data_IF_777349499965
#
_entry.id   IF_777349499965
#
_cell.length_a   1.000
_cell.length_b   1.000
_cell.length_c   1.000
_cell.angle_alpha   90.00
_cell.angle_beta   90.00
_cell.angle_gamma   90.00
#
_symmetry.space_group_name_H-M   'P 1'
#
loop_
_entity.id
_entity.type
_entity.pdbx_description
1 polymer ?
#
# COMPACT_ATOMS: atom_id res chain seq x y z
N UNK A 1 -2.32 -8.65 -20.03
CA UNK A 1 -2.35 -6.77 -19.45
C UNK A 1 -3.16 -6.05 -20.38
N UNK A 2 -2.95 -5.94 -21.46
CA UNK A 2 -3.14 -4.72 -22.19
C UNK A 2 -4.99 -4.91 -22.22
N UNK A 3 -5.83 -6.40 -22.21
CA UNK A 3 -6.63 -6.34 -22.42
C UNK A 3 -7.71 -6.06 -21.26
N UNK A 4 -7.03 -6.09 -19.59
CA UNK A 4 -7.56 -5.80 -18.15
C UNK A 4 -7.59 -4.11 -18.29
N UNK A 5 -6.50 -3.74 -18.64
CA UNK A 5 -5.93 -1.51 -19.11
C UNK A 5 -6.87 -1.70 -19.38
N UNK A 6 -7.60 -1.81 -20.92
CA UNK A 6 -8.64 -1.28 -21.43
C UNK A 6 -9.74 -1.92 -20.63
N UNK A 7 -10.07 -2.86 -20.19
CA UNK A 7 -11.04 -2.94 -18.80
C UNK A 7 -11.08 -1.73 -18.02
N UNK A 8 -10.38 -1.49 -17.39
CA UNK A 8 -10.18 -0.82 -16.52
C UNK A 8 -10.55 1.15 -17.09
N UNK A 9 -10.14 1.47 -18.46
CA UNK A 9 -9.85 2.07 -19.24
C UNK A 9 -11.56 2.67 -18.98
N UNK A 10 -12.33 1.56 -19.42
CA UNK A 10 -13.67 1.30 -19.87
C UNK A 10 -14.47 2.08 -18.77
N UNK A 11 -14.15 1.82 -17.19
CA UNK A 11 -14.53 2.09 -16.11
C UNK A 11 -13.82 3.37 -15.40
N UNK A 12 -13.19 4.20 -16.58
CA UNK A 12 -12.68 5.53 -16.31
C UNK A 12 -11.32 5.38 -15.09
N UNK A 13 -10.95 4.35 -15.19
CA UNK A 13 -9.92 4.29 -13.95
C UNK A 13 -8.59 4.30 -14.87
N UNK A 14 -7.59 5.15 -14.47
CA UNK A 14 -6.52 5.73 -15.24
C UNK A 14 -5.70 4.22 -14.71
N UNK A 15 -5.27 3.58 -15.89
CA UNK A 15 -3.85 2.45 -15.06
C UNK A 15 -2.22 2.93 -15.26
N UNK A 16 -1.32 2.74 -14.69
CA UNK A 16 0.03 2.63 -15.32
C UNK A 16 0.70 1.08 -15.47
N UNK A 17 1.66 0.84 -15.98
CA UNK A 17 1.72 -0.19 -16.35
C UNK A 17 3.14 -0.25 -15.67
N UNK A 18 3.34 -0.89 -14.85
CA UNK A 18 4.47 -1.00 -13.55
C UNK A 18 5.74 -1.97 -14.28
N UNK A 19 5.41 -2.87 -15.26
CA UNK A 19 6.63 -3.62 -16.16
C UNK A 19 7.47 -2.39 -16.60
N UNK A 20 6.63 -1.54 -17.34
CA UNK A 20 7.12 -0.29 -18.57
C UNK A 20 7.97 0.52 -17.41
N UNK A 21 7.18 1.04 -16.34
CA UNK A 21 8.31 1.52 -15.52
C UNK A 21 9.68 0.94 -15.09
N UNK A 22 9.53 -0.22 -14.73
CA UNK A 22 10.79 -0.94 -13.93
C UNK A 22 11.73 -1.42 -15.34
N UNK A 23 11.28 -1.71 -16.59
CA UNK A 23 11.99 -1.33 -17.53
C UNK A 23 12.87 0.03 -18.00
N UNK A 24 12.29 1.49 -17.72
CA UNK A 24 12.64 2.17 -18.01
C UNK A 24 13.78 2.76 -17.11
N UNK A 25 13.53 2.28 -15.51
CA UNK A 25 14.32 2.63 -14.83
C UNK A 25 15.63 1.43 -15.00
N UNK A 26 15.76 0.55 -15.15
CA UNK A 26 16.30 -0.20 -15.52
C UNK A 26 17.51 0.21 -16.64
N UNK A 27 17.07 1.31 -18.04
CA UNK A 27 17.39 1.98 -18.65
C UNK A 27 18.19 2.87 -18.28
N UNK A 28 17.62 3.61 -17.37
CA UNK A 28 18.08 4.45 -16.75
C UNK A 28 19.68 4.59 -15.59
N UNK A 29 19.67 3.39 -15.32
CA UNK A 29 20.49 2.97 -14.19
C UNK A 29 20.14 2.98 -12.96
N UNK A 30 19.18 3.75 -12.68
CA UNK A 30 18.41 4.05 -11.31
C UNK A 30 17.71 2.70 -10.92
N UNK A 31 17.91 1.89 -11.61
CA UNK A 31 17.48 0.27 -10.63
C UNK A 31 18.60 -0.41 -10.25
N UNK A 32 19.03 0.02 -9.31
CA UNK A 32 20.42 -1.02 -8.78
C UNK A 32 19.83 -1.87 -7.17
N UNK A 33 20.25 -2.93 -7.91
CA UNK A 33 19.78 -4.13 -7.28
C UNK A 33 20.31 -3.94 -5.77
N UNK A 34 20.31 -3.34 -4.97
CA UNK A 34 20.63 -3.13 -3.70
C UNK A 34 20.03 -4.50 -2.64
N UNK A 35 21.48 -5.42 -3.20
CA UNK A 35 21.86 -6.91 -2.05
C UNK A 35 21.67 -6.72 -0.53
N UNK A 36 21.13 -5.11 0.25
CA UNK A 36 21.09 -5.21 1.49
C UNK A 36 19.73 -4.42 1.67
N UNK A 37 18.93 -4.13 0.83
CA UNK A 37 17.92 -3.40 1.14
C UNK A 37 16.90 -3.77 1.69
N UNK A 38 16.37 -3.59 3.14
CA UNK A 38 15.07 -4.37 3.68
C UNK A 38 13.95 -4.60 2.97
N UNK A 39 13.61 -4.03 1.59
CA UNK A 39 12.64 -3.69 1.36
C UNK A 39 13.07 -4.39 -0.66
N UNK A 40 12.02 -4.85 -1.03
CA UNK A 40 12.61 -5.11 -2.46
C UNK A 40 12.20 -3.95 -3.32
N UNK A 41 13.03 -3.36 -4.30
CA UNK A 41 12.91 -2.58 -5.07
C UNK A 41 11.75 -2.23 -5.89
N UNK A 42 11.05 -3.72 -5.93
CA UNK A 42 9.61 -3.74 -6.94
C UNK A 42 8.59 -2.82 -5.56
N UNK A 43 8.81 -3.27 -4.56
CA UNK A 43 7.94 -2.46 -3.45
C UNK A 43 7.90 -0.94 -3.50
N UNK A 44 9.09 -0.20 -3.29
CA UNK A 44 9.17 0.90 -3.60
C UNK A 44 9.09 1.61 -4.76
N UNK A 45 9.29 0.86 -5.70
CA UNK A 45 8.83 1.50 -7.21
C UNK A 45 7.37 1.46 -7.23
N UNK A 46 6.63 0.49 -6.41
CA UNK A 46 4.78 0.80 -6.64
C UNK A 46 4.83 2.36 -5.28
N UNK A 47 5.31 2.31 -4.57
CA UNK A 47 5.13 2.96 -3.71
C UNK A 47 5.12 4.56 -4.41
N UNK A 48 6.16 4.95 -5.25
CA UNK A 48 6.90 5.72 -5.34
C UNK A 48 5.73 6.24 -7.02
N UNK A 49 5.23 4.91 -7.19
CA UNK A 49 3.79 5.05 -8.46
C UNK A 49 2.62 5.99 -7.79
N UNK A 50 2.71 6.45 -6.83
CA UNK A 50 1.50 6.98 -6.36
C UNK A 50 0.40 6.69 -6.62
N UNK A 51 0.10 4.87 -6.84
CA UNK A 51 -0.78 4.07 -7.00
C UNK A 51 -1.38 3.95 -5.53
N UNK A 52 -2.71 3.63 -5.78
CA UNK A 52 -3.44 3.13 -3.92
C UNK A 52 -3.34 1.81 -3.99
N UNK A 53 -3.58 1.27 -5.44
CA UNK A 53 -3.87 -0.29 -6.02
C UNK A 53 -2.90 -0.79 -6.47
N UNK A 54 -2.39 -2.06 -6.78
CA UNK A 54 -1.69 -2.73 -7.65
C UNK A 54 -2.35 -4.00 -7.94
N UNK A 55 -2.44 -4.37 -9.50
CA UNK A 55 -3.27 -5.31 -10.17
C UNK A 55 -2.50 -6.35 -10.78
N UNK A 56 -2.58 -7.93 -10.03
CA UNK A 56 -1.73 -9.16 -10.41
C UNK A 56 -2.60 -9.68 -11.68
N UNK A 57 -2.13 -10.19 -12.79
CA UNK A 57 -2.85 -11.01 -13.83
C UNK A 57 -2.22 -12.12 -13.88
N UNK A 58 -2.86 -13.28 -13.49
CA UNK A 58 -2.52 -14.44 -14.23
C UNK A 58 -3.47 -15.23 -15.49
N UNK A 59 -2.56 -15.38 -16.09
CA UNK A 59 -3.17 -16.23 -17.20
C UNK A 59 -2.73 -17.47 -17.63
N UNK A 60 -3.56 -18.28 -17.41
CA UNK A 60 -3.48 -19.91 -17.82
C UNK A 60 -4.42 -20.01 -19.34
N UNK A 61 -3.77 -20.84 -20.36
CA UNK A 61 -4.12 -21.53 -21.40
C UNK A 61 -3.93 -23.00 -21.18
N UNK A 62 -5.13 -23.48 -21.34
CA UNK A 62 -5.56 -25.00 -21.98
C UNK A 62 -5.45 -25.17 -23.58
N UNK A 63 -5.18 -25.81 -23.81
CA UNK A 63 -4.97 -27.00 -25.14
C UNK A 63 -5.48 -27.98 -24.78
N UNK A 64 -6.52 -28.37 -25.65
CA UNK A 64 -6.75 -29.64 -25.84
C UNK A 64 -7.76 -29.91 -26.88
N UNK A 65 -6.58 -30.70 -28.16
CA UNK A 65 -6.96 -30.81 -29.41
C UNK A 65 -6.63 -29.58 -30.31
N UNK A 66 -8.09 -28.97 -31.01
CA UNK A 66 -7.75 -27.64 -31.50
C UNK A 66 -8.83 -26.87 -30.69
N UNK A 67 -8.64 -26.65 -29.69
CA UNK A 67 -9.90 -26.06 -29.04
C UNK A 67 -8.97 -25.03 -27.97
N UNK A 68 -9.31 -23.85 -27.56
CA UNK A 68 -8.28 -23.24 -26.49
C UNK A 68 -9.68 -22.97 -25.69
N UNK A 69 -9.25 -23.24 -24.05
CA UNK A 69 -9.79 -22.04 -23.12
C UNK A 69 -8.73 -21.45 -22.37
N UNK A 70 -8.91 -19.91 -21.35
CA UNK A 70 -8.32 -19.19 -21.05
C UNK A 70 -8.78 -19.31 -19.33
N UNK A 71 -7.73 -19.39 -18.39
CA UNK A 71 -8.15 -19.11 -17.31
C UNK A 71 -7.58 -17.55 -16.70
N UNK A 72 -8.22 -16.92 -15.74
CA UNK A 72 -7.95 -15.58 -15.57
C UNK A 72 -7.90 -15.42 -14.01
N UNK A 73 -7.07 -15.27 -13.94
CA UNK A 73 -6.84 -14.79 -12.34
C UNK A 73 -6.59 -13.31 -11.87
N UNK A 74 -7.34 -12.37 -11.43
CA UNK A 74 -7.20 -10.96 -10.83
C UNK A 74 -7.20 -11.31 -9.63
N UNK A 75 -6.03 -10.27 -9.09
CA UNK A 75 -5.98 -9.75 -7.99
C UNK A 75 -5.32 -8.43 -7.18
N UNK A 76 -6.12 -7.34 -6.18
CA UNK A 76 -6.04 -6.04 -6.03
C UNK A 76 -5.20 -6.23 -4.72
N UNK A 77 -4.23 -5.27 -4.54
CA UNK A 77 -3.74 -5.54 -3.43
C UNK A 77 -3.39 -4.20 -3.61
N UNK A 78 -3.72 -3.61 -1.85
CA UNK A 78 -3.14 -2.35 -1.44
C UNK A 78 -1.54 -2.36 -1.57
N UNK A 79 -1.04 -1.05 -1.86
CA UNK A 79 0.42 -0.85 -2.01
C UNK A 79 1.32 -0.80 -0.79
N UNK A 80 0.71 -0.05 -0.06
CA UNK A 80 0.87 0.47 0.83
C UNK A 80 1.20 -1.09 2.37
N UNK A 81 0.42 -1.62 2.28
CA UNK A 81 0.37 -2.79 3.36
C UNK A 81 0.32 -3.96 2.70
N UNK A 82 0.38 -4.45 1.17
CA UNK A 82 0.02 -5.61 0.25
C UNK A 82 -1.20 -5.89 0.68
N UNK A 83 -2.39 -5.70 1.28
CA UNK A 83 -3.79 -6.97 1.65
C UNK A 83 -4.00 -6.70 0.77
N UNK A 84 -4.47 -7.92 0.40
CA UNK A 84 -5.71 -8.03 -0.47
C UNK A 84 -7.02 -7.95 -0.64
N UNK A 85 -7.20 -6.71 -1.45
CA UNK A 85 -8.52 -5.83 -1.07
C UNK A 85 -9.95 -6.67 -2.67
N UNK A 86 -9.03 -7.75 -3.33
CA UNK A 86 -9.67 -8.32 -4.56
C UNK A 86 -9.52 -9.09 -4.91
N UNK A 87 -10.25 -10.66 -4.94
CA UNK A 87 -9.79 -11.73 -5.95
C UNK A 87 -10.89 -11.75 -6.96
N UNK A 88 -10.76 -12.10 -8.40
CA UNK A 88 -12.06 -12.83 -8.83
C UNK A 88 -10.90 -13.59 -9.71
N UNK A 89 -10.94 -14.60 -9.90
CA UNK A 89 -11.21 -15.94 -10.99
C UNK A 89 -11.93 -15.97 -11.99
N UNK A 90 -11.65 -16.79 -13.31
CA UNK A 90 -12.45 -17.20 -14.59
C UNK A 90 -12.18 -18.01 -15.13
N UNK A 91 -12.93 -18.74 -16.38
CA UNK A 91 -12.33 -19.37 -17.52
C UNK A 91 -13.19 -19.02 -18.37
N UNK A 92 -12.66 -18.80 -19.82
CA UNK A 92 -13.45 -18.97 -21.30
C UNK A 92 -14.29 -20.12 -21.40
N UNK A 93 -15.12 -20.03 -22.04
CA UNK A 93 -15.11 -21.82 -22.49
C UNK A 93 -14.39 -22.22 -23.66
N UNK A 94 -14.27 -23.94 -24.08
CA UNK A 94 -13.73 -23.74 -24.84
C UNK A 94 -13.65 -23.42 -26.92
N UNK A 95 -12.83 -22.71 -27.45
CA UNK A 95 -12.97 -22.04 -28.62
C UNK A 95 -12.17 -22.51 -29.77
N UNK A 96 -12.42 -23.17 -30.81
CA UNK A 96 -11.84 -23.11 -32.03
C UNK A 96 -11.56 -21.79 -32.27
N UNK A 97 -10.42 -21.26 -31.59
CA UNK A 97 -10.30 -19.90 -31.99
C UNK A 97 -8.40 -19.71 -31.33
N UNK A 98 -7.50 -19.15 -32.18
CA UNK A 98 -5.87 -19.13 -32.15
C UNK A 98 -5.68 -17.99 -31.29
N UNK A 99 -6.89 -16.83 -31.34
CA UNK A 99 -7.32 -15.13 -30.94
C UNK A 99 -7.24 -15.20 -29.32
N UNK A 100 -6.23 -15.20 -28.80
CA UNK A 100 -5.87 -15.65 -27.84
C UNK A 100 -6.54 -14.05 -26.97
N UNK A 101 -5.70 -12.51 -27.07
CA UNK A 101 -6.43 -11.53 -27.16
C UNK A 101 -7.81 -11.39 -27.01
N UNK A 102 -8.58 -11.88 -28.05
CA UNK A 102 -10.29 -11.87 -27.61
C UNK A 102 -10.75 -12.56 -27.00
N UNK A 103 -10.25 -14.19 -26.51
CA UNK A 103 -10.50 -14.50 -25.55
C UNK A 103 -10.13 -13.79 -24.65
N UNK A 104 -9.38 -13.51 -23.90
CA UNK A 104 -9.07 -12.56 -22.71
C UNK A 104 -10.01 -11.45 -22.33
N UNK A 105 -9.94 -10.76 -23.40
CA UNK A 105 -11.09 -9.93 -23.62
C UNK A 105 -12.34 -10.20 -23.51
N UNK A 106 -13.17 -11.39 -23.41
CA UNK A 106 -14.10 -12.26 -22.82
C UNK A 106 -14.15 -12.26 -21.27
N UNK A 107 -12.89 -13.03 -20.89
CA UNK A 107 -13.08 -13.28 -19.64
C UNK A 107 -12.47 -12.01 -18.94
N UNK A 108 -12.08 -10.55 -18.98
CA UNK A 108 -11.90 -9.73 -18.31
C UNK A 108 -13.34 -9.26 -18.23
N UNK A 109 -14.18 -8.75 -19.76
CA UNK A 109 -15.44 -8.33 -19.50
C UNK A 109 -16.37 -8.92 -18.32
N UNK A 110 -16.10 -9.88 -18.53
CA UNK A 110 -17.31 -10.76 -17.27
C UNK A 110 -16.78 -10.80 -16.10
N UNK A 111 -15.47 -10.69 -15.77
CA UNK A 111 -14.51 -10.80 -14.08
C UNK A 111 -14.65 -9.41 -13.90
N UNK A 112 -14.48 -8.43 -14.77
CA UNK A 112 -14.48 -6.77 -14.12
C UNK A 112 -15.43 -6.21 -13.17
N UNK A 113 -16.47 -6.33 -13.78
CA UNK A 113 -17.83 -5.99 -12.75
C UNK A 113 -17.69 -6.19 -11.26
N UNK A 114 -17.76 -7.37 -11.12
CA UNK A 114 -17.56 -8.08 -9.77
C UNK A 114 -16.58 -7.71 -9.00
N UNK A 115 -15.00 -7.65 -9.91
CA UNK A 115 -14.16 -7.45 -8.94
C UNK A 115 -13.89 -5.47 -8.73
N UNK A 116 -14.51 -5.01 -9.90
CA UNK A 116 -14.59 -2.98 -9.50
C UNK A 116 -15.21 -2.99 -8.15
N UNK A 117 -16.19 -3.90 -8.33
CA UNK A 117 -17.25 -3.82 -7.08
C UNK A 117 -16.31 -4.19 -5.80
N UNK A 118 -15.64 -5.36 -5.74
CA UNK A 118 -15.28 -5.53 -4.21
C UNK A 118 -13.98 -4.13 -4.14
N UNK A 119 -13.00 -3.65 -4.60
CA UNK A 119 -12.16 -2.90 -5.09
C UNK A 119 -12.91 -1.34 -4.55
N UNK A 120 -13.87 -0.83 -4.97
CA UNK A 120 -14.36 0.12 -4.26
C UNK A 120 -14.81 -0.12 -2.82
N UNK A 121 -15.59 -1.15 -2.88
CA UNK A 121 -15.91 -1.62 -1.60
C UNK A 121 -14.67 -1.55 -0.28
N UNK A 122 -13.54 -1.91 -1.10
CA UNK A 122 -12.26 -1.93 0.02
C UNK A 122 -11.34 -0.42 0.10
N UNK A 123 -11.91 0.24 -0.99
CA UNK A 123 -11.35 1.73 -1.15
C UNK A 123 -12.03 2.08 0.08
N UNK A 124 -13.80 2.39 -0.12
CA UNK A 124 -14.49 2.94 1.07
C UNK A 124 -14.02 3.20 2.78
N UNK A 125 -13.24 1.73 3.18
CA UNK A 125 -13.18 1.38 4.04
C UNK A 125 -11.37 1.77 4.61
N UNK A 126 -11.21 2.60 5.72
CA UNK A 126 -10.21 2.87 6.43
C UNK A 126 -8.91 1.99 5.85
N UNK A 127 -7.53 2.68 6.57
CA UNK A 127 -6.51 1.62 5.79
C UNK A 127 -6.03 1.36 6.98
N UNK A 128 -5.79 -0.22 7.18
CA UNK A 128 -5.09 -0.76 8.18
C UNK A 128 -3.55 -0.89 8.23
N UNK A 129 -2.84 0.02 9.23
CA UNK A 129 -0.94 0.24 8.81
C UNK A 129 -0.53 -0.04 10.37
N UNK A 130 0.89 -0.57 10.01
CA UNK A 130 1.22 -0.77 11.00
C UNK A 130 2.67 0.51 11.65
N UNK A 131 2.83 1.56 12.86
CA UNK A 131 3.40 2.34 12.91
C UNK A 131 4.44 1.57 14.23
N UNK A 132 5.77 2.56 13.82
CA UNK A 132 6.72 1.88 14.36
C UNK A 132 7.37 3.38 14.65
N UNK A 133 7.51 3.96 15.99
CA UNK A 133 8.43 5.03 16.30
C UNK A 133 9.81 4.82 17.09
N UNK A 134 10.45 4.76 16.66
CA UNK A 134 11.72 4.71 17.16
C UNK A 134 12.78 5.91 17.72
N UNK A 135 13.25 5.74 18.74
CA UNK A 135 14.31 6.97 18.77
C UNK A 135 15.75 6.87 18.58
N UNK A 136 16.49 7.77 17.84
CA UNK A 136 18.41 7.52 17.70
C UNK A 136 18.95 7.93 18.54
N UNK A 137 19.74 7.28 19.50
CA UNK A 137 20.41 7.58 20.87
C UNK A 137 21.38 7.67 20.03
N UNK A 138 22.52 9.04 20.40
CA UNK A 138 23.95 8.68 19.80
C UNK A 138 24.82 8.23 20.92
N UNK A 139 25.65 7.34 19.93
CA UNK A 139 26.45 6.37 21.09
C UNK A 139 27.03 7.24 22.25
N UNK A 140 27.47 8.36 22.24
CA UNK A 140 27.96 9.17 23.39
C UNK A 140 27.08 10.04 24.23
N UNK A 141 25.89 10.22 23.73
CA UNK A 141 24.40 10.70 24.49
C UNK A 141 24.66 9.63 26.05
N UNK A 142 25.19 10.29 27.06
CA UNK A 142 24.92 10.20 28.63
C UNK A 142 23.68 10.55 29.34
N UNK A 143 23.08 11.25 28.77
CA UNK A 143 21.64 11.62 29.13
C UNK A 143 20.49 10.74 29.67
N UNK A 144 21.24 9.61 29.35
CA UNK A 144 19.70 8.09 29.24
C UNK A 144 18.74 8.54 29.04
N UNK A 145 18.07 9.46 28.04
CA UNK A 145 16.75 9.43 27.16
C UNK A 145 16.42 8.09 26.73
N UNK A 146 15.40 7.69 27.13
CA UNK A 146 14.61 6.74 26.22
C UNK A 146 13.34 7.39 25.64
N UNK A 147 12.32 6.55 25.10
CA UNK A 147 11.76 6.70 24.56
C UNK A 147 10.60 6.76 26.15
N UNK A 148 10.27 6.16 26.58
CA UNK A 148 9.88 5.90 28.33
C UNK A 148 10.00 7.39 29.07
N UNK A 149 10.91 7.93 28.44
CA UNK A 149 11.14 8.75 29.65
C UNK A 149 11.19 10.68 28.80
N UNK A 150 11.35 10.51 27.93
CA UNK A 150 11.55 11.61 26.91
C UNK A 150 10.10 11.83 26.86
N UNK A 151 10.48 14.05 26.76
CA UNK A 151 9.29 14.57 26.97
C UNK A 151 8.78 15.55 26.12
N UNK A 152 7.84 16.00 25.79
CA UNK A 152 7.58 17.14 24.81
C UNK A 152 7.92 18.53 25.31
N UNK A 153 7.78 19.70 24.69
CA UNK A 153 7.93 21.00 25.42
C UNK A 153 7.18 21.33 26.48
N UNK A 154 5.73 20.75 26.59
CA UNK A 154 4.62 20.83 27.42
C UNK A 154 4.59 20.00 28.79
N UNK A 155 5.85 19.31 28.77
CA UNK A 155 6.17 18.25 29.76
C UNK A 155 5.48 16.78 29.84
N UNK A 156 4.51 16.81 28.65
CA UNK A 156 3.83 15.44 28.39
C UNK A 156 5.01 14.36 28.01
N UNK A 157 4.84 13.09 28.55
CA UNK A 157 5.73 12.15 27.99
C UNK A 157 5.31 12.14 26.07
N UNK A 158 6.59 11.73 25.67
CA UNK A 158 6.19 11.72 24.18
C UNK A 158 5.19 10.42 23.45
N UNK A 159 5.31 9.00 24.24
CA UNK A 159 4.74 8.26 24.65
C UNK A 159 3.33 8.70 24.39
N UNK A 160 2.58 9.22 25.59
CA UNK A 160 1.55 9.86 25.39
C UNK A 160 0.77 10.45 24.61
N UNK A 161 2.06 11.63 24.35
CA UNK A 161 1.55 12.89 23.15
C UNK A 161 0.82 12.12 21.94
N UNK A 162 1.90 11.02 21.71
CA UNK A 162 1.57 10.53 20.64
C UNK A 162 0.00 9.09 20.55
N UNK A 163 -0.33 8.97 21.38
CA UNK A 163 -1.61 7.95 21.75
C UNK A 163 -2.82 9.18 21.34
N UNK A 164 -2.38 10.01 22.42
CA UNK A 164 -3.61 11.32 22.18
C UNK A 164 -3.70 11.57 20.98
N UNK A 165 -2.57 11.93 20.36
CA UNK A 165 -2.57 12.02 18.92
C UNK A 165 -3.48 11.45 17.82
N UNK A 166 -3.09 9.85 18.12
CA UNK A 166 -3.73 8.93 17.40
C UNK A 166 -5.14 9.13 17.60
N UNK A 167 -5.67 8.78 18.96
CA UNK A 167 -6.98 9.33 19.45
C UNK A 167 -7.66 10.56 18.50
N UNK A 168 -7.28 11.37 18.23
CA UNK A 168 -7.68 12.60 17.33
C UNK A 168 -7.49 12.11 15.96
N UNK A 169 -7.03 11.48 15.61
CA UNK A 169 -6.71 11.24 13.97
C UNK A 169 -6.32 10.21 13.64
N UNK A 170 -6.65 9.02 14.00
CA UNK A 170 -7.05 7.65 13.62
C UNK A 170 -8.30 7.64 13.21
N UNK A 171 -8.57 6.82 12.45
CA UNK A 171 -10.37 6.36 12.18
C UNK A 171 -10.58 6.05 13.36
N UNK A 172 -11.89 6.82 14.06
CA UNK A 172 -12.56 6.44 15.02
C UNK A 172 -11.77 6.16 16.06
N UNK A 173 -9.98 6.71 16.36
CA UNK A 173 -9.26 6.67 17.12
C UNK A 173 -8.86 5.07 17.31
N UNK A 174 -9.22 4.03 15.90
CA UNK A 174 -9.04 2.96 16.35
C UNK A 174 -7.35 2.21 16.15
N UNK A 175 -6.88 2.25 17.23
CA UNK A 175 -5.18 1.33 17.00
C UNK A 175 -5.20 0.76 18.25
N UNK A 176 -3.72 0.02 17.97
CA UNK A 176 -3.26 -1.01 19.05
C UNK A 176 -1.84 -0.77 18.86
N UNK A 177 -1.13 -0.44 20.39
CA UNK A 177 -0.33 -0.26 21.11
C UNK A 177 0.25 -2.09 21.25
N UNK A 178 0.88 -2.47 20.59
CA UNK A 178 1.75 -3.59 20.97
C UNK A 178 2.95 -3.10 22.71
N UNK A 179 3.34 -2.31 22.47
CA UNK A 179 4.48 -2.21 23.54
C UNK A 179 5.40 -0.96 23.38
N UNK A 180 6.09 -0.76 24.35
CA UNK A 180 6.25 0.37 24.58
C UNK A 180 8.26 -0.03 24.98
N UNK A 181 8.80 0.06 24.94
CA UNK A 181 10.72 -0.46 24.93
C UNK A 181 11.18 1.07 25.12
N UNK A 182 12.61 1.20 25.56
CA UNK A 182 13.46 2.30 25.62
C UNK A 182 13.78 3.02 24.59
N UNK A 183 13.71 2.28 23.44
CA UNK A 183 14.23 3.11 22.27
C UNK A 183 13.12 2.86 20.88
N UNK A 184 12.40 1.81 21.60
CA UNK A 184 10.81 1.99 20.59
C UNK A 184 9.45 1.68 20.95
N UNK A 185 8.34 2.55 19.98
CA UNK A 185 7.05 2.23 20.37
C UNK A 185 6.43 1.13 19.30
N UNK A 186 5.65 0.57 19.11
CA UNK A 186 5.23 -0.67 18.27
C UNK A 186 3.37 -0.90 18.22
N UNK A 187 2.95 0.23 17.22
CA UNK A 187 1.29 0.28 17.56
C UNK A 187 1.58 -1.51 15.98
N UNK A 188 0.91 -1.87 16.48
CA UNK A 188 0.56 -3.11 15.32
C UNK A 188 -0.57 -3.60 14.50
N UNK A 189 -1.49 -2.04 14.35
CA UNK A 189 -1.87 -1.47 13.84
C UNK A 189 -2.54 -0.12 14.36
N UNK A 190 -2.60 0.75 13.14
CA UNK A 190 -3.38 1.93 13.34
C UNK A 190 -4.27 1.87 11.91
N UNK A 191 -5.63 2.17 12.41
CA UNK A 191 -6.96 2.70 11.21
C UNK A 191 -6.51 4.22 10.43
N UNK A 192 -6.43 4.06 9.67
CA UNK A 192 -6.16 5.67 8.89
C UNK A 192 -6.71 6.05 8.36
N UNK A 193 -7.44 7.46 8.19
CA UNK A 193 -8.84 7.50 7.38
C UNK A 193 -8.34 7.62 5.76
N UNK A 194 -8.99 7.46 4.70
CA UNK A 194 -8.98 7.64 3.37
C UNK A 194 -8.94 9.13 2.78
N UNK A 195 -9.61 10.14 3.98
CA UNK A 195 -9.78 11.18 3.70
C UNK A 195 -9.18 12.11 5.11
N UNK A 196 -8.72 13.17 4.80
CA UNK A 196 -8.29 14.03 6.54
C UNK A 196 -9.82 14.92 6.39
N UNK A 197 -9.67 15.86 7.66
CA UNK A 197 -11.12 16.53 8.32
C UNK A 197 -11.46 17.83 6.63
N UNK A 198 -10.62 17.87 5.42
CA UNK A 198 -10.65 18.84 4.67
C UNK A 198 -10.77 18.39 3.28
N UNK A 199 -11.32 17.01 3.39
CA UNK A 199 -11.44 16.12 2.38
C UNK A 199 -9.88 15.46 1.32
N UNK A 200 -8.94 15.87 1.71
CA UNK A 200 -7.72 15.74 1.15
C UNK A 200 -7.14 13.82 1.05
N UNK A 201 -6.90 13.61 -0.01
CA UNK A 201 -7.30 12.27 0.21
C UNK A 201 -5.66 12.07 1.41
N UNK A 202 -5.60 10.87 2.19
CA UNK A 202 -4.34 10.69 3.42
C UNK A 202 -4.20 8.67 2.63
N UNK A 203 -3.07 8.60 3.02
CA UNK A 203 -2.45 7.35 2.84
C UNK A 203 -1.36 7.03 4.23
N UNK A 204 -0.46 6.00 4.28
CA UNK A 204 0.52 6.11 5.48
C UNK A 204 1.30 7.21 5.51
N UNK A 205 2.01 7.34 4.12
CA UNK A 205 2.93 8.59 4.43
C UNK A 205 3.18 10.33 4.89
N UNK A 206 1.45 10.62 4.41
CA UNK A 206 1.17 11.29 4.89
C UNK A 206 0.27 12.09 6.13
N UNK A 207 0.12 10.56 6.92
CA UNK A 207 -0.41 10.34 7.98
C UNK A 207 0.62 10.17 9.17
N UNK A 208 1.95 9.78 8.60
CA UNK A 208 3.61 9.90 9.37
C UNK A 208 3.89 11.17 9.27
N UNK A 209 3.30 11.90 8.29
CA UNK A 209 4.42 13.62 7.95
C UNK A 209 3.09 14.33 8.88
N UNK A 210 1.80 13.88 9.29
CA UNK A 210 1.15 14.89 10.13
C UNK A 210 1.60 14.62 11.40
N UNK A 211 2.15 13.50 11.99
CA UNK A 211 2.80 13.05 12.99
C UNK A 211 4.04 13.55 13.62
N UNK A 212 4.57 13.49 12.16
CA UNK A 212 5.97 14.24 12.53
C UNK A 212 6.17 15.83 12.54
N UNK A 213 5.43 16.34 12.14
CA UNK A 213 4.99 17.78 12.55
C UNK A 213 4.12 17.71 13.27
N UNK A 214 3.54 16.86 13.99
CA UNK A 214 3.00 17.37 15.57
C UNK A 214 4.02 17.13 16.61
N UNK A 215 4.95 16.06 16.09
CA UNK A 215 6.20 15.93 17.11
C UNK A 215 7.31 17.05 16.79
N UNK A 216 7.32 17.80 15.89
CA UNK A 216 7.93 18.73 15.79
C UNK A 216 7.78 20.21 16.10
N UNK A 217 6.38 20.58 15.93
CA UNK A 217 5.52 21.79 17.33
C UNK A 217 5.65 21.61 18.41
N UNK A 218 5.84 20.28 19.01
CA UNK A 218 6.33 19.84 20.09
C UNK A 218 7.84 19.85 20.52
N UNK A 219 8.83 20.52 19.62
CA UNK A 219 9.86 20.12 19.58
C UNK A 219 11.14 18.81 19.62
N UNK A 220 10.30 18.14 19.07
CA UNK A 220 10.76 16.29 18.64
C UNK A 220 11.50 16.32 17.19
N UNK A 221 12.56 16.72 17.10
CA UNK A 221 13.04 16.57 15.62
C UNK A 221 12.85 14.94 15.15
N UNK A 222 11.89 14.27 13.91
CA UNK A 222 11.78 13.49 13.91
C UNK A 222 12.71 13.14 11.90
N UNK A 223 12.60 12.30 11.49
CA UNK A 223 12.70 11.89 10.13
C UNK A 223 12.16 10.53 9.53
N UNK A 224 11.30 10.50 8.87
CA UNK A 224 10.74 9.73 8.44
C UNK A 224 11.52 9.00 6.79
#
# INVERSE_FOLDING_TARGET
VSAVQQGFEACDITTQNVLKQIEAMKLSGEYEENAGATESNDKQLLLRSGADVYVTVDLMRDNTGQEISLSLILQAYEVTSGAIWATADGSTNRFRSTDTKRLCSYAVKDLLPSFMEKIVKQYSLPSRVALHVSIIVDENDMTGISLKNARCKNGEKITSFIQSWLDDNAYEGDYHLQGIVDVSAKFDYVMIPREDKKGAKMNAAKFAEKLEAALYAQGIECSN
#
